data_IF_915323478982
#
_entry.id   IF_915323478982
#
_cell.length_a   1.000
_cell.length_b   1.000
_cell.length_c   1.000
_cell.angle_alpha   90.00
_cell.angle_beta   90.00
_cell.angle_gamma   90.00
#
_symmetry.space_group_name_H-M   'P 1'
#
loop_
_entity.id
_entity.type
_entity.pdbx_description
1 polymer ?
#
# COMPACT_ATOMS: atom_id res chain seq x y z
N UNK A 1 49.98 84.00 34.10
CA UNK A 1 48.98 82.22 34.30
C UNK A 1 48.45 82.08 35.61
N UNK A 2 47.55 82.04 35.63
CA UNK A 2 46.81 82.21 36.83
C UNK A 2 46.94 79.95 37.22
N UNK A 3 47.15 79.24 37.57
CA UNK A 3 47.05 77.86 37.88
C UNK A 3 45.51 77.67 38.84
N UNK A 4 45.15 77.09 38.25
CA UNK A 4 43.41 77.03 39.62
C UNK A 4 43.77 76.26 40.80
N UNK A 5 43.40 76.79 41.57
CA UNK A 5 44.00 76.22 43.35
C UNK A 5 42.69 74.85 43.21
N UNK A 6 43.49 73.93 43.38
CA UNK A 6 42.79 72.46 43.51
C UNK A 6 41.88 72.40 45.17
N UNK A 7 40.64 72.66 45.47
CA UNK A 7 40.50 72.68 46.79
C UNK A 7 40.24 71.29 47.10
N UNK A 8 40.73 70.66 48.28
CA UNK A 8 40.36 69.76 48.81
C UNK A 8 39.15 69.55 48.73
N UNK A 9 37.79 70.19 49.35
CA UNK A 9 36.98 70.16 49.71
C UNK A 9 36.27 69.51 47.91
N UNK A 10 36.46 69.80 46.95
CA UNK A 10 35.81 69.03 45.85
C UNK A 10 36.23 68.18 45.66
N UNK A 11 37.24 67.47 46.12
CA UNK A 11 37.48 65.92 45.65
C UNK A 11 37.00 64.95 47.19
N UNK A 12 36.36 65.71 47.78
CA UNK A 12 35.38 64.80 49.02
C UNK A 12 33.99 65.20 48.20
N UNK A 13 33.00 65.84 47.90
CA UNK A 13 32.47 66.00 46.83
C UNK A 13 32.31 65.68 46.22
N UNK A 14 33.06 64.83 45.29
CA UNK A 14 33.23 64.37 43.93
C UNK A 14 33.36 62.63 44.09
N UNK A 15 34.32 62.47 45.30
CA UNK A 15 34.15 61.00 45.75
C UNK A 15 32.79 60.50 46.25
N UNK A 16 31.90 61.13 46.73
CA UNK A 16 30.32 61.13 47.19
C UNK A 16 29.86 60.80 46.28
N UNK A 17 29.62 61.59 45.07
CA UNK A 17 28.85 61.77 43.79
C UNK A 17 29.25 60.55 43.07
N UNK A 18 30.24 59.81 43.23
CA UNK A 18 30.93 58.81 42.32
C UNK A 18 30.13 57.24 43.19
N UNK A 19 30.27 57.43 44.91
CA UNK A 19 30.08 56.56 45.45
C UNK A 19 28.42 56.23 45.49
N UNK A 20 27.83 57.62 44.83
CA UNK A 20 26.05 57.56 45.02
C UNK A 20 25.74 56.76 43.70
N UNK A 21 26.39 57.49 42.70
CA UNK A 21 26.34 56.71 41.39
C UNK A 21 26.65 55.23 41.08
N UNK A 22 27.85 54.47 41.93
CA UNK A 22 27.85 53.17 41.74
C UNK A 22 26.93 52.42 43.05
N UNK A 23 26.70 53.08 43.82
CA UNK A 23 25.63 52.70 44.96
C UNK A 23 24.20 52.48 43.86
N UNK A 24 23.91 53.70 42.48
CA UNK A 24 22.59 53.83 42.27
C UNK A 24 22.45 52.30 40.98
N UNK A 25 23.53 52.00 40.12
CA UNK A 25 23.89 51.29 39.65
C UNK A 25 23.89 49.67 39.99
N UNK A 26 24.33 49.98 41.09
CA UNK A 26 24.30 48.54 41.66
C UNK A 26 22.86 48.35 42.21
N UNK A 27 22.19 48.74 42.54
CA UNK A 27 20.61 48.81 42.98
C UNK A 27 19.77 48.56 41.72
N UNK A 28 20.16 49.22 40.51
CA UNK A 28 19.66 48.76 39.06
C UNK A 28 19.92 47.51 38.63
N UNK A 29 21.24 46.69 38.72
CA UNK A 29 21.98 45.57 38.46
C UNK A 29 20.78 44.17 39.00
N UNK A 30 21.35 44.71 40.92
CA UNK A 30 20.57 43.76 41.80
C UNK A 30 18.88 43.89 41.33
N UNK A 31 18.39 45.19 40.90
CA UNK A 31 16.85 44.69 40.53
C UNK A 31 16.45 44.05 39.98
N UNK A 32 17.43 44.32 38.62
CA UNK A 32 17.38 43.33 37.04
C UNK A 32 17.41 41.95 37.60
N UNK A 33 18.53 41.53 37.90
CA UNK A 33 18.86 40.52 38.84
C UNK A 33 17.42 39.62 39.11
N UNK A 34 17.18 40.20 40.50
CA UNK A 34 16.29 39.34 40.99
C UNK A 34 14.57 39.35 40.71
N UNK A 35 14.46 40.47 39.64
CA UNK A 35 13.00 40.51 39.39
C UNK A 35 12.56 40.14 37.98
N UNK A 36 13.80 40.68 37.15
CA UNK A 36 13.38 40.35 35.37
C UNK A 36 14.45 38.96 34.90
N UNK A 37 14.99 39.05 35.38
CA UNK A 37 15.59 37.04 35.01
C UNK A 37 14.86 35.85 35.63
N UNK A 38 14.27 36.02 36.84
CA UNK A 38 13.22 34.92 36.63
C UNK A 38 12.16 34.52 36.11
N UNK A 39 11.80 36.04 35.68
CA UNK A 39 10.49 35.68 34.74
C UNK A 39 11.03 35.49 33.20
N UNK A 40 12.20 36.01 32.73
CA UNK A 40 12.73 35.23 31.48
C UNK A 40 12.61 33.88 31.35
N UNK A 41 13.12 33.19 32.18
CA UNK A 41 13.17 32.27 32.89
C UNK A 41 12.06 31.28 33.21
N UNK A 42 11.01 31.33 33.44
CA UNK A 42 9.76 31.38 33.58
C UNK A 42 9.14 30.99 32.27
N UNK A 43 9.03 32.34 31.44
CA UNK A 43 8.69 32.16 30.04
C UNK A 43 9.54 31.06 29.16
N UNK A 44 10.48 31.23 29.28
CA UNK A 44 11.10 30.38 28.08
C UNK A 44 11.03 28.90 28.66
N UNK A 45 11.05 28.35 29.86
CA UNK A 45 10.34 27.39 30.09
C UNK A 45 8.58 26.87 29.74
N UNK A 46 7.95 27.49 29.98
CA UNK A 46 6.95 27.80 29.55
C UNK A 46 6.96 27.54 27.77
N UNK A 47 7.48 28.27 27.10
CA UNK A 47 7.38 28.00 25.76
C UNK A 47 7.98 26.96 25.13
N UNK A 48 9.00 26.40 25.71
CA UNK A 48 9.54 24.19 25.55
C UNK A 48 8.52 23.28 25.93
N UNK A 49 7.57 24.09 26.81
CA UNK A 49 6.45 22.87 27.25
C UNK A 49 5.31 23.30 26.48
N UNK A 50 5.03 24.27 25.56
CA UNK A 50 4.39 24.24 24.37
C UNK A 50 4.50 24.17 23.00
N UNK A 51 5.86 24.40 22.96
CA UNK A 51 6.84 23.50 21.87
C UNK A 51 6.99 22.08 21.74
N UNK A 52 7.18 21.29 23.27
CA UNK A 52 7.01 19.71 23.52
C UNK A 52 5.47 19.29 23.15
N UNK A 53 4.58 20.23 23.93
CA UNK A 53 3.07 19.52 23.44
C UNK A 53 2.56 19.64 22.03
N UNK A 54 3.20 20.81 21.52
CA UNK A 54 3.01 20.71 20.14
C UNK A 54 3.43 20.04 19.30
N UNK A 55 4.73 19.53 19.86
CA UNK A 55 5.66 18.30 18.97
C UNK A 55 4.52 17.00 19.12
N UNK A 56 4.22 16.77 20.29
CA UNK A 56 3.30 15.68 20.71
C UNK A 56 2.09 16.01 20.29
N UNK A 57 1.53 16.42 19.99
CA UNK A 57 0.19 16.72 19.18
C UNK A 57 0.92 16.28 17.54
N UNK A 58 1.35 16.74 17.36
CA UNK A 58 1.80 16.55 15.50
C UNK A 58 2.23 15.22 15.53
N UNK A 59 3.16 14.61 16.63
CA UNK A 59 3.23 13.06 16.31
C UNK A 59 2.31 12.09 16.64
N UNK A 60 0.99 12.65 17.36
CA UNK A 60 0.13 11.65 17.60
C UNK A 60 -0.77 11.75 16.52
N UNK A 61 -0.55 12.84 15.93
CA UNK A 61 -1.66 13.12 14.65
C UNK A 61 -1.35 12.23 13.18
N UNK A 62 -0.05 12.28 13.17
CA UNK A 62 0.73 11.36 12.20
C UNK A 62 0.77 9.94 12.61
N UNK A 63 0.42 9.44 13.68
CA UNK A 63 -0.09 8.42 14.22
C UNK A 63 -1.02 7.79 13.70
N UNK A 64 -2.17 8.58 14.46
CA UNK A 64 -3.83 8.97 13.56
C UNK A 64 -4.17 8.69 12.13
N UNK A 65 -3.32 9.41 11.51
CA UNK A 65 -3.19 9.46 10.13
C UNK A 65 -2.60 7.63 9.34
N UNK A 66 -1.26 7.17 9.98
CA UNK A 66 -0.82 5.83 9.62
C UNK A 66 -1.51 4.78 10.45
N UNK A 67 -2.42 5.28 11.25
CA UNK A 67 -3.65 3.88 11.83
C UNK A 67 -4.81 3.75 10.80
N UNK A 68 -4.93 5.37 10.15
CA UNK A 68 -6.31 5.28 9.26
C UNK A 68 -5.82 4.80 8.35
N UNK A 69 -4.59 5.16 7.60
CA UNK A 69 -4.14 4.59 6.17
C UNK A 69 -4.15 2.95 5.88
N UNK A 70 -3.35 2.53 7.20
CA UNK A 70 -3.14 0.91 7.52
C UNK A 70 -4.98 0.41 7.47
N UNK A 71 -5.78 1.08 8.36
CA UNK A 71 -6.98 0.26 8.23
C UNK A 71 -7.80 0.80 6.82
N UNK A 72 -7.70 1.47 5.83
CA UNK A 72 -8.12 1.85 5.03
C UNK A 72 -7.35 0.67 3.69
N UNK A 73 -5.88 -0.06 4.12
CA UNK A 73 -5.43 -1.02 2.92
C UNK A 73 -5.83 -1.77 3.77
N UNK A 74 -6.41 -2.47 4.73
CA UNK A 74 -6.82 -3.45 5.07
C UNK A 74 -8.07 -3.93 5.00
N UNK A 75 -8.95 -2.77 4.76
CA UNK A 75 -10.35 -3.05 4.50
C UNK A 75 -10.57 -3.61 2.94
N UNK A 76 -9.26 -2.51 2.26
CA UNK A 76 -9.71 -3.02 0.39
C UNK A 76 -8.74 -4.44 0.02
N UNK A 77 -8.04 -4.48 1.33
CA UNK A 77 -7.42 -5.82 0.34
C UNK A 77 -8.45 -7.37 1.52
N UNK A 78 -8.96 -6.85 2.36
CA UNK A 78 -10.34 -7.87 2.82
C UNK A 78 -11.20 -7.93 1.62
N UNK A 79 -11.74 -6.61 0.67
CA UNK A 79 -13.11 -6.88 -0.07
C UNK A 79 -12.16 -7.16 -1.70
N UNK A 80 -10.49 -7.17 -1.80
CA UNK A 80 -9.98 -7.69 -2.60
C UNK A 80 -9.95 -9.22 -2.63
N UNK A 81 -9.42 -9.68 -2.11
CA UNK A 81 -10.02 -11.00 -1.14
C UNK A 81 -11.11 -11.58 -1.65
N UNK A 82 -12.08 -11.01 -0.37
CA UNK A 82 -13.25 -11.76 -1.10
C UNK A 82 -13.86 -11.82 -2.02
N UNK A 83 -13.06 -10.56 -2.92
CA UNK A 83 -13.36 -10.42 -4.64
C UNK A 83 -12.83 -11.66 -5.17
N UNK A 84 -11.79 -12.33 -5.02
CA UNK A 84 -11.15 -13.47 -5.25
C UNK A 84 -11.82 -14.35 -4.76
N UNK A 85 -12.10 -14.99 -3.73
CA UNK A 85 -12.90 -15.84 -3.58
C UNK A 85 -14.43 -16.09 -3.41
N UNK A 86 -14.70 -15.15 -4.40
CA UNK A 86 -16.00 -15.25 -5.53
C UNK A 86 -15.93 -16.41 -6.71
N UNK A 87 -14.26 -15.88 -6.92
CA UNK A 87 -14.09 -16.46 -8.49
C UNK A 87 -13.43 -17.58 -7.91
N UNK A 88 -13.67 -18.46 -7.09
CA UNK A 88 -12.65 -19.41 -7.19
C UNK A 88 -13.98 -20.58 -7.31
N UNK A 89 -13.21 -21.35 -8.29
CA UNK A 89 -14.30 -23.07 -8.36
C UNK A 89 -14.84 -23.69 -7.72
N UNK A 90 -15.88 -23.42 -7.32
CA UNK A 90 -16.19 -24.23 -6.09
C UNK A 90 -16.95 -25.77 -6.24
N UNK A 91 -15.97 -26.08 -6.62
CA UNK A 91 -15.95 -27.84 -6.93
C UNK A 91 -15.14 -28.67 -5.83
N UNK A 92 -15.49 -29.82 -5.64
CA UNK A 92 -14.45 -30.96 -5.25
C UNK A 92 -13.53 -31.69 -6.09
N UNK A 93 -13.69 -31.69 -7.14
CA UNK A 93 -12.74 -32.09 -8.44
C UNK A 93 -12.97 -31.57 -9.53
N UNK A 94 -11.59 -31.70 -9.84
CA UNK A 94 -10.60 -31.06 -10.59
C UNK A 94 -11.25 -31.45 -12.37
N UNK A 95 -11.77 -32.76 -12.15
CA UNK A 95 -12.72 -33.06 -13.60
C UNK A 95 -13.71 -32.40 -14.03
N UNK A 96 -14.83 -32.04 -12.78
CA UNK A 96 -15.93 -31.25 -13.00
C UNK A 96 -15.33 -29.67 -13.49
N UNK A 97 -14.25 -29.24 -13.03
CA UNK A 97 -13.57 -27.76 -13.79
C UNK A 97 -13.04 -27.91 -15.83
N UNK A 98 -12.69 -29.13 -15.37
CA UNK A 98 -12.36 -29.36 -17.07
C UNK A 98 -13.74 -29.80 -17.85
N UNK A 99 -14.92 -30.62 -17.18
CA UNK A 99 -15.68 -30.54 -17.93
C UNK A 99 -16.88 -28.97 -18.55
N UNK A 100 -17.18 -28.25 -17.36
CA UNK A 100 -17.58 -27.08 -17.34
C UNK A 100 -16.60 -26.48 -18.56
N UNK A 101 -15.73 -26.42 -18.49
CA UNK A 101 -14.56 -25.26 -19.36
C UNK A 101 -15.01 -26.24 -20.56
N UNK A 102 -14.87 -27.69 -20.87
CA UNK A 102 -15.45 -27.94 -22.25
C UNK A 102 -16.27 -27.94 -22.65
N UNK A 103 -17.33 -27.71 -21.66
CA UNK A 103 -18.85 -27.60 -22.12
C UNK A 103 -19.29 -25.58 -22.68
N UNK A 104 -18.32 -25.22 -21.65
CA UNK A 104 -18.41 -23.51 -22.34
C UNK A 104 -18.00 -23.45 -23.72
N UNK A 105 -16.37 -24.11 -24.31
CA UNK A 105 -16.05 -24.14 -25.79
C UNK A 105 -16.97 -25.33 -27.26
N UNK A 106 -17.94 -25.83 -26.04
CA UNK A 106 -18.19 -26.96 -27.30
C UNK A 106 -19.94 -26.43 -27.41
N UNK A 107 -19.81 -25.13 -28.49
CA UNK A 107 -21.58 -24.88 -28.28
C UNK A 107 -22.33 -25.65 -29.04
N UNK A 108 -23.49 -25.52 -27.84
CA UNK A 108 -24.47 -26.29 -28.61
C UNK A 108 -25.16 -25.40 -29.79
N UNK A 109 -24.96 -25.76 -30.90
CA UNK A 109 -25.30 -25.16 -31.90
C UNK A 109 -24.50 -25.54 -33.51
N UNK A 110 -24.86 -24.80 -34.83
CA UNK A 110 -24.50 -24.92 -36.10
C UNK A 110 -22.75 -24.42 -36.24
N UNK A 111 -22.99 -23.17 -35.68
CA UNK A 111 -21.50 -23.04 -35.75
C UNK A 111 -20.07 -23.49 -34.77
N UNK A 112 -20.11 -24.69 -35.08
CA UNK A 112 -18.78 -25.41 -34.46
C UNK A 112 -17.31 -24.72 -34.58
N UNK A 113 -17.22 -23.47 -33.99
CA UNK A 113 -15.93 -22.50 -34.17
C UNK A 113 -14.40 -23.18 -33.56
N UNK A 114 -15.26 -24.48 -32.24
CA UNK A 114 -13.87 -25.11 -31.45
C UNK A 114 -14.08 -26.16 -31.64
N UNK A 115 -13.27 -27.12 -32.04
CA UNK A 115 -12.63 -28.67 -32.72
C UNK A 115 -12.19 -29.24 -31.22
N UNK A 116 -12.67 -29.40 -29.95
CA UNK A 116 -11.83 -30.20 -28.75
C UNK A 116 -11.70 -31.34 -29.28
N UNK A 117 -10.25 -31.91 -29.11
CA UNK A 117 -9.70 -32.89 -29.84
C UNK A 117 -9.11 -33.62 -28.33
N UNK A 118 -8.78 -33.08 -27.30
CA UNK A 118 -8.26 -34.18 -26.16
C UNK A 118 -8.16 -32.80 -25.07
N UNK A 119 -8.90 -33.15 -23.69
CA UNK A 119 -8.64 -32.22 -22.50
C UNK A 119 -7.91 -33.73 -21.44
N UNK A 120 -6.62 -32.81 -20.86
CA UNK A 120 -6.44 -33.49 -19.22
C UNK A 120 -5.92 -32.48 -18.78
N UNK A 121 -6.11 -33.01 -17.38
CA UNK A 121 -5.96 -32.72 -16.07
C UNK A 121 -4.78 -33.21 -15.85
N UNK A 122 -4.18 -31.84 -15.54
CA UNK A 122 -2.30 -32.17 -15.17
C UNK A 122 -2.33 -32.56 -13.59
N UNK A 123 -0.95 -32.64 -13.21
CA UNK A 123 -0.73 -32.53 -12.08
C UNK A 123 -1.13 -31.51 -11.06
N UNK A 124 -2.40 -31.46 -10.04
CA UNK A 124 -2.03 -30.19 -9.34
C UNK A 124 -1.30 -30.10 -8.16
N UNK A 125 -1.04 -28.47 -7.55
CA UNK A 125 -0.10 -27.79 -6.92
C UNK A 125 -1.16 -27.69 -5.83
N UNK A 126 -0.65 -27.78 -4.31
CA UNK A 126 -1.69 -27.35 -3.18
C UNK A 126 -0.83 -26.59 -2.60
N UNK A 127 -2.09 -25.22 -2.25
CA UNK A 127 -1.48 -24.56 -1.13
C UNK A 127 -2.22 -24.17 -0.05
N UNK A 128 -2.11 -25.13 0.67
CA UNK A 128 -2.84 -24.69 2.22
C UNK A 128 -4.59 -25.35 1.78
N UNK A 129 -5.06 -24.70 2.43
CA UNK A 129 -6.87 -24.56 1.85
C UNK A 129 -6.73 -24.69 0.44
N UNK A 130 -6.19 -24.39 -0.49
CA UNK A 130 -6.14 -23.87 -1.99
C UNK A 130 -5.41 -24.90 -3.18
N UNK A 131 -6.18 -25.27 -4.17
CA UNK A 131 -5.58 -26.51 -5.22
C UNK A 131 -5.25 -25.92 -6.28
N UNK A 132 -3.68 -25.45 -7.22
CA UNK A 132 -4.12 -25.03 -7.93
C UNK A 132 -4.25 -26.60 -9.18
N UNK A 133 -5.18 -26.37 -9.94
CA UNK A 133 -5.60 -27.21 -11.01
C UNK A 133 -5.00 -26.22 -12.61
N UNK A 134 -4.49 -27.88 -13.02
CA UNK A 134 -4.11 -27.40 -14.40
C UNK A 134 -4.71 -27.99 -15.32
N UNK A 135 -5.12 -27.32 -16.16
CA UNK A 135 -5.79 -28.21 -17.32
C UNK A 135 -5.26 -27.86 -18.74
N UNK A 136 -4.94 -28.71 -19.72
CA UNK A 136 -4.48 -28.96 -20.78
C UNK A 136 -5.38 -29.30 -21.89
N UNK A 137 -5.72 -28.05 -22.77
CA UNK A 137 -6.85 -28.69 -23.80
C UNK A 137 -5.88 -28.46 -25.14
N UNK A 138 -6.12 -29.47 -26.06
CA UNK A 138 -5.60 -29.36 -27.41
C UNK A 138 -7.06 -29.01 -28.03
N UNK A 139 -6.78 -28.26 -29.13
CA UNK A 139 -8.10 -27.87 -30.40
C UNK A 139 -7.80 -27.42 -31.03
N UNK A 140 -8.77 -27.71 -32.44
CA UNK A 140 -8.83 -26.94 -33.74
C UNK A 140 -9.88 -26.20 -34.28
N UNK A 141 -9.30 -24.85 -34.37
CA UNK A 141 -10.02 -23.41 -34.82
C UNK A 141 -9.83 -22.88 -35.66
N UNK A 142 -10.13 -21.85 -36.20
CA UNK A 142 -9.95 -20.45 -37.19
C UNK A 142 -9.28 -19.50 -36.14
N UNK A 143 -8.80 -18.41 -36.72
CA UNK A 143 -9.03 -17.34 -35.99
C UNK A 143 -9.87 -16.94 -35.21
N UNK A 144 -11.30 -16.73 -35.93
CA UNK A 144 -12.59 -16.54 -35.36
C UNK A 144 -12.82 -17.15 -34.33
N UNK A 145 -12.38 -18.51 -34.07
CA UNK A 145 -13.06 -18.94 -33.02
C UNK A 145 -11.98 -18.72 -32.05
N UNK A 146 -10.21 -18.90 -32.25
CA UNK A 146 -9.48 -18.58 -31.51
C UNK A 146 -10.33 -17.16 -30.46
N UNK A 147 -10.91 -15.99 -30.93
CA UNK A 147 -11.44 -14.89 -30.56
C UNK A 147 -12.10 -15.43 -29.66
N UNK A 148 -13.20 -16.13 -30.08
CA UNK A 148 -14.36 -16.46 -29.38
C UNK A 148 -13.55 -17.86 -27.98
N UNK A 149 -12.77 -18.24 -28.12
CA UNK A 149 -12.11 -19.00 -27.16
C UNK A 149 -11.87 -17.74 -26.13
N UNK A 150 -10.98 -16.48 -26.29
CA UNK A 150 -10.55 -16.08 -25.36
C UNK A 150 -11.61 -15.05 -24.57
N UNK A 151 -12.42 -14.84 -25.54
CA UNK A 151 -13.87 -14.24 -24.94
C UNK A 151 -14.24 -14.83 -23.87
N UNK A 152 -14.78 -16.17 -24.36
CA UNK A 152 -15.53 -16.97 -23.20
C UNK A 152 -14.60 -17.06 -21.96
N UNK A 153 -13.60 -17.71 -22.14
CA UNK A 153 -12.59 -17.74 -20.89
C UNK A 153 -12.41 -16.36 -20.24
N UNK A 154 -12.62 -15.03 -20.70
CA UNK A 154 -12.52 -13.72 -20.19
C UNK A 154 -13.87 -13.62 -19.52
N UNK A 155 -14.76 -14.07 -19.81
CA UNK A 155 -16.04 -14.04 -19.34
C UNK A 155 -16.44 -15.12 -18.54
N UNK A 156 -15.83 -16.06 -17.88
CA UNK A 156 -16.00 -17.22 -17.39
C UNK A 156 -16.01 -16.44 -15.42
N UNK A 157 -16.93 -17.17 -15.01
CA UNK A 157 -17.21 -17.01 -14.19
C UNK A 157 -16.01 -17.33 -12.50
N UNK A 158 -15.08 -18.24 -12.86
CA UNK A 158 -13.82 -18.45 -12.18
C UNK A 158 -13.09 -17.90 -13.01
N UNK A 159 -12.26 -17.64 -11.71
CA UNK A 159 -10.94 -17.10 -12.26
C UNK A 159 -9.64 -18.19 -12.76
N UNK A 160 -9.73 -17.80 -14.05
CA UNK A 160 -8.66 -18.82 -15.21
C UNK A 160 -7.46 -18.09 -15.54
N UNK A 161 -6.37 -18.63 -15.39
CA UNK A 161 -4.51 -17.96 -15.65
C UNK A 161 -4.73 -19.21 -17.05
N UNK A 162 -4.08 -18.31 -18.05
CA UNK A 162 -3.76 -19.13 -19.02
C UNK A 162 -2.40 -19.30 -18.94
N UNK A 163 -1.69 -20.30 -18.79
CA UNK A 163 -0.39 -20.86 -18.31
C UNK A 163 0.47 -20.31 -19.89
N UNK A 164 0.27 -21.48 -20.29
CA UNK A 164 0.39 -21.74 -21.40
C UNK A 164 -0.19 -21.83 -22.82
N UNK A 165 0.19 -20.99 -24.21
CA UNK A 165 -0.94 -21.15 -25.20
C UNK A 165 0.31 -21.49 -26.15
N UNK A 166 0.07 -22.27 -27.24
CA UNK A 166 0.94 -22.58 -28.25
C UNK A 166 0.15 -22.77 -29.94
N UNK A 167 0.21 -21.67 -30.40
CA UNK A 167 -0.27 -21.84 -31.67
C UNK A 167 0.25 -22.10 -32.93
N UNK A 168 -0.36 -23.19 -33.51
CA UNK A 168 0.38 -23.42 -34.46
C UNK A 168 -0.42 -23.32 -35.61
N UNK A 169 -0.12 -22.85 -37.51
CA UNK A 169 -1.29 -23.02 -38.46
C UNK A 169 -0.34 -24.15 -39.09
N UNK A 170 -1.63 -24.76 -39.54
CA UNK A 170 -1.64 -26.11 -40.42
C UNK A 170 -2.26 -26.00 -41.49
N UNK A 171 -1.39 -26.27 -42.75
CA UNK A 171 -2.08 -25.61 -44.15
C UNK A 171 -3.16 -26.71 -44.74
N UNK A 172 -4.66 -26.19 -44.61
CA UNK A 172 -5.78 -26.94 -45.14
C UNK A 172 -6.31 -25.98 -46.11
N UNK A 173 -6.72 -26.89 -46.91
CA UNK A 173 -7.95 -26.42 -47.90
C UNK A 173 -9.04 -25.73 -47.97
N UNK A 174 -10.03 -26.32 -46.35
CA UNK A 174 -10.76 -26.01 -46.20
C UNK A 174 -11.15 -26.80 -44.07
N UNK A 175 -11.85 -25.27 -43.75
CA UNK A 175 -11.81 -25.93 -42.28
C UNK A 175 -10.98 -25.26 -41.30
N UNK A 176 -11.05 -25.57 -39.96
CA UNK A 176 -9.58 -24.78 -39.05
C UNK A 176 -8.01 -25.45 -39.37
N UNK A 177 -7.48 -24.30 -39.59
CA UNK A 177 -6.17 -23.99 -39.94
C UNK A 177 -4.90 -23.65 -38.94
N UNK A 178 -5.14 -23.51 -37.77
CA UNK A 178 -4.94 -23.67 -36.36
C UNK A 178 -4.95 -24.60 -35.28
N UNK A 179 -3.91 -25.33 -35.02
CA UNK A 179 -3.75 -26.06 -34.11
C UNK A 179 -3.49 -25.29 -32.95
N UNK A 180 -3.91 -25.39 -31.53
CA UNK A 180 -4.01 -24.53 -30.21
C UNK A 180 -3.79 -25.52 -29.50
N UNK A 181 -2.80 -25.65 -28.70
CA UNK A 181 -2.11 -26.45 -27.51
C UNK A 181 -2.17 -25.08 -26.12
N UNK A 182 -3.00 -25.38 -25.16
CA UNK A 182 -3.20 -24.37 -23.91
C UNK A 182 -3.50 -24.85 -23.04
N UNK A 183 -2.45 -24.44 -21.59
CA UNK A 183 -2.29 -25.02 -20.60
C UNK A 183 -3.18 -23.42 -19.36
N UNK A 184 -4.17 -23.99 -18.80
CA UNK A 184 -5.46 -23.50 -18.10
C UNK A 184 -4.89 -23.72 -16.54
N UNK A 185 -4.42 -22.70 -15.92
CA UNK A 185 -4.54 -23.02 -14.62
C UNK A 185 -5.85 -22.37 -13.95
N UNK A 186 -6.65 -22.70 -13.17
CA UNK A 186 -7.67 -22.16 -11.58
C UNK A 186 -6.98 -22.46 -10.16
N UNK A 187 -8.02 -21.72 -9.71
CA UNK A 187 -7.35 -21.65 -8.14
C UNK A 187 -8.93 -22.25 -8.03
N UNK A 188 -8.81 -23.66 -6.88
CA UNK A 188 -10.33 -23.91 -6.32
C UNK A 188 -10.07 -24.27 -4.91
N UNK A 189 -11.14 -24.54 -3.61
CA UNK A 189 -11.06 -24.22 -2.34
C UNK A 189 -10.47 -26.27 -2.06
N UNK A 190 -10.15 -26.41 -1.68
CA UNK A 190 -10.11 -27.78 -1.24
C UNK A 190 -11.11 -28.61 0.04
N UNK A 191 -11.90 -28.98 -0.35
CA UNK A 191 -13.20 -29.43 0.16
C UNK A 191 -12.63 -29.97 1.16
N UNK A 192 -13.00 -30.04 2.71
CA UNK A 192 -12.88 -30.36 3.47
C UNK A 192 -12.96 -32.13 3.60
N UNK A 193 -11.96 -33.03 3.68
CA UNK A 193 -12.37 -34.56 3.76
C UNK A 193 -13.13 -34.81 5.19
N UNK A 194 -14.15 -35.26 4.38
CA UNK A 194 -15.16 -35.55 4.97
C UNK A 194 -14.88 -36.81 6.13
#
# INVERSE_FOLDING_TARGET
MNLPRFSWHDFKRQRSAILMGLATLLLLVSSHLLWIAPLSLENEQLATKVDQQNDLVVKYQEKLNQAQSIKDNLIKQETELKTMQTRLFRGNDPYQLAASLGELFSPKGEEKKIDIKTYQVLASKEYGLYQEVHLRFNFMTTIEGLYYFLERLRNFETAILIQEINIQKVQRRTGPDLVINVILAALMEKGEKS
#
